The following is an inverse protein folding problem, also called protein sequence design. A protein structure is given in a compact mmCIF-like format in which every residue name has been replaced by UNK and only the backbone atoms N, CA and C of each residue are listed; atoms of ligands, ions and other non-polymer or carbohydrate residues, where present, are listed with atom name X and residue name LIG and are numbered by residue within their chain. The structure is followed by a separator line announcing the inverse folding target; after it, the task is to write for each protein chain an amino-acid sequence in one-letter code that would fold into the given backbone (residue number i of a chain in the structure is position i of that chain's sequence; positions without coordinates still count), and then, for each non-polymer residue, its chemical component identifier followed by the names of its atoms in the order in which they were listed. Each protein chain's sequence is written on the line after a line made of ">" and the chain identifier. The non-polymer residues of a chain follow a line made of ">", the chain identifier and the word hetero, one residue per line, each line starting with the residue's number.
data_IF_494843802838
#
_entry.id   IF_494843802838
#
_cell.length_a   1.000
_cell.length_b   1.000
_cell.length_c   1.000
_cell.angle_alpha   90.00
_cell.angle_beta   90.00
_cell.angle_gamma   90.00
#
_symmetry.space_group_name_H-M   'P 1'
#
loop_
_entity.id
_entity.type
_entity.pdbx_description
1 polymer ?
#
# COMPACT_ATOMS: atom_id res chain seq x y z
N UNK A 1 22.13 -1.41 -19.51
CA UNK A 1 21.12 -1.57 -18.55
C UNK A 1 19.51 -1.66 -19.38
N UNK A 2 19.11 -2.54 -18.59
CA UNK A 2 16.97 -2.12 -19.40
C UNK A 2 17.31 -0.75 -18.39
N UNK A 3 16.20 0.29 -19.67
CA UNK A 3 15.80 0.85 -19.17
C UNK A 3 14.49 0.47 -17.79
N UNK A 4 14.60 1.48 -16.88
CA UNK A 4 13.72 0.75 -15.61
C UNK A 4 12.64 1.88 -16.34
N UNK A 5 11.63 1.11 -16.86
CA UNK A 5 10.37 1.78 -17.45
C UNK A 5 9.46 1.90 -16.13
N UNK A 6 9.29 3.19 -15.77
CA UNK A 6 7.87 3.42 -14.56
C UNK A 6 6.94 3.56 -15.51
N UNK A 7 5.88 2.61 -15.17
CA UNK A 7 4.40 2.42 -15.51
C UNK A 7 3.60 3.31 -14.28
N UNK A 8 2.90 4.54 -15.36
CA UNK A 8 1.46 5.23 -14.26
C UNK A 8 0.42 4.94 -13.95
N UNK A 9 0.04 5.18 -13.00
CA UNK A 9 -1.71 4.39 -12.25
C UNK A 9 -1.79 5.54 -11.74
N UNK A 10 -3.43 5.79 -11.36
CA UNK A 10 -4.32 5.95 -10.33
C UNK A 10 -4.54 5.42 -9.36
N UNK A 11 -4.86 5.87 -8.16
CA UNK A 11 -5.63 5.63 -7.27
C UNK A 11 -6.30 6.76 -6.33
N UNK A 12 -6.71 6.55 -4.94
CA UNK A 12 -7.75 7.15 -4.39
C UNK A 12 -7.46 7.04 -2.87
N UNK A 13 -7.21 8.34 -2.57
CA UNK A 13 -6.96 8.89 -0.96
C UNK A 13 -7.69 8.18 -0.22
N UNK A 14 -7.21 7.34 0.98
CA UNK A 14 -8.06 6.87 1.98
C UNK A 14 -7.82 7.17 3.43
N UNK A 15 -8.43 8.21 4.55
CA UNK A 15 -7.92 8.41 5.30
C UNK A 15 -8.72 7.31 6.77
N UNK A 16 -7.59 6.96 7.76
CA UNK A 16 -8.07 5.64 8.69
C UNK A 16 -8.27 4.70 7.80
N UNK A 17 -8.55 4.22 6.98
CA UNK A 17 -9.21 3.03 6.32
C UNK A 17 -9.50 1.93 7.58
N UNK A 18 -11.07 1.80 7.39
CA UNK A 18 -11.39 0.16 8.73
C UNK A 18 -10.74 -0.57 7.84
N UNK A 19 -10.73 -1.88 8.98
CA UNK A 19 -9.75 -3.02 9.13
C UNK A 19 -10.36 -3.64 7.37
N UNK A 20 -12.15 -3.40 7.59
CA UNK A 20 -12.91 -4.57 6.89
C UNK A 20 -14.39 -3.52 6.95
N UNK A 21 -15.57 -3.91 6.25
CA UNK A 21 -16.59 -3.35 6.39
C UNK A 21 -17.54 -3.39 7.90
N UNK A 22 -17.82 -2.29 8.41
CA UNK A 22 -17.66 -2.57 9.77
C UNK A 22 -17.03 -3.17 11.01
N UNK A 23 -16.11 -3.20 10.70
CA UNK A 23 -14.65 -3.84 11.59
C UNK A 23 -13.81 -3.07 12.61
N UNK A 24 -14.71 -1.86 11.87
CA UNK A 24 -13.68 -0.81 12.63
C UNK A 24 -12.33 -0.51 12.58
N UNK A 25 -11.84 0.01 13.84
CA UNK A 25 -10.32 0.38 13.34
C UNK A 25 -9.03 -0.09 14.26
N UNK A 26 -9.70 -1.17 15.31
CA UNK A 26 -9.09 -1.93 16.27
C UNK A 26 -8.15 -2.75 15.71
N UNK A 27 -6.73 -3.14 15.33
CA UNK A 27 -6.18 -4.15 15.29
C UNK A 27 -5.82 -5.46 16.24
N UNK A 28 -5.43 -6.65 15.76
CA UNK A 28 -5.37 -7.24 16.41
C UNK A 28 -4.53 -7.51 17.53
N UNK A 29 -3.09 -6.76 16.75
CA UNK A 29 -1.62 -6.57 17.56
C UNK A 29 -2.18 -5.21 18.55
N UNK A 30 -3.18 -4.81 19.17
CA UNK A 30 -3.43 -3.78 19.88
C UNK A 30 -3.57 -2.53 19.40
N UNK A 31 -2.63 -2.43 17.85
CA UNK A 31 -2.93 -0.65 17.25
C UNK A 31 -3.80 -0.52 17.29
N UNK A 32 -4.03 0.17 16.23
CA UNK A 32 -5.16 1.30 15.52
C UNK A 32 -5.17 1.82 13.74
N UNK A 33 -5.90 1.81 12.72
CA UNK A 33 -6.24 2.48 12.03
C UNK A 33 -6.31 3.97 11.88
N UNK A 34 -6.51 4.57 13.36
CA UNK A 34 -6.12 5.58 13.15
C UNK A 34 -5.35 6.22 12.62
N UNK A 35 -5.25 7.66 11.76
CA UNK A 35 -4.04 8.04 11.94
C UNK A 35 -3.53 7.76 10.78
N UNK A 36 -3.58 6.80 10.07
CA UNK A 36 -3.40 5.92 9.06
C UNK A 36 -3.42 6.59 7.32
N UNK A 37 -2.88 7.08 6.56
CA UNK A 37 -3.47 6.96 5.09
C UNK A 37 -2.77 6.36 4.51
N UNK A 38 -3.94 5.89 3.40
CA UNK A 38 -3.28 5.33 2.13
C UNK A 38 -3.64 5.38 1.11
N UNK A 39 -3.11 4.77 -0.14
CA UNK A 39 -3.77 5.31 -1.75
C UNK A 39 -3.97 4.08 -2.26
N UNK A 40 -5.72 3.85 -1.59
CA UNK A 40 -6.36 2.45 -2.86
C UNK A 40 -5.50 2.39 -4.39
N UNK A 41 -5.28 1.70 -4.92
CA UNK A 41 -5.01 1.46 -6.03
C UNK A 41 -6.13 0.41 -6.82
N UNK A 42 -5.79 0.63 -8.15
CA UNK A 42 -6.62 -0.34 -9.15
C UNK A 42 -6.66 -2.32 -8.40
N UNK A 43 -7.98 -2.60 -7.94
CA UNK A 43 -7.50 -3.93 -7.74
C UNK A 43 -7.48 -4.74 -8.94
N UNK A 44 -7.46 -4.31 -9.94
CA UNK A 44 -6.77 -5.24 -11.54
C UNK A 44 -5.49 -5.01 -11.31
N UNK A 45 -4.84 -3.81 -11.07
CA UNK A 45 -3.19 -3.74 -11.22
C UNK A 45 -2.55 -4.91 -10.31
N UNK A 46 -3.40 -4.87 -9.29
CA UNK A 46 -2.94 -5.40 -7.79
C UNK A 46 -2.87 -7.40 -8.39
N UNK A 47 -4.26 -7.77 -9.13
CA UNK A 47 -4.52 -9.38 -9.20
C UNK A 47 -3.92 -9.26 -10.71
N UNK A 48 -3.40 -8.76 -11.63
CA UNK A 48 -2.39 -8.41 -12.59
C UNK A 48 -0.59 -8.87 -11.72
N UNK A 49 -0.16 -7.71 -11.10
CA UNK A 49 0.90 -8.13 -10.63
C UNK A 49 0.78 -9.33 -9.93
N UNK A 50 -0.15 -9.90 -8.76
CA UNK A 50 -0.09 -11.22 -8.53
C UNK A 50 0.22 -12.27 -9.44
N UNK A 51 -0.60 -12.42 -10.42
CA UNK A 51 -0.42 -13.21 -11.61
C UNK A 51 0.56 -13.58 -11.94
N UNK A 52 1.80 -11.97 -12.48
CA UNK A 52 2.87 -11.94 -13.34
C UNK A 52 3.89 -12.68 -12.41
N UNK A 53 3.77 -12.95 -10.39
CA UNK A 53 4.55 -13.40 -9.73
C UNK A 53 4.48 -14.46 -10.20
N UNK A 54 3.41 -14.97 -10.01
CA UNK A 54 3.13 -16.88 -10.06
C UNK A 54 2.97 -17.16 -10.89
N UNK A 55 3.59 -16.73 -12.39
CA UNK A 55 4.17 -16.93 -13.56
C UNK A 55 5.47 -17.08 -13.49
N UNK A 56 6.11 -15.90 -12.72
CA UNK A 56 7.12 -15.94 -12.89
C UNK A 56 8.18 -16.83 -12.41
N UNK A 57 7.28 -17.56 -10.40
CA UNK A 57 7.95 -18.24 -10.10
C UNK A 57 7.13 -19.60 -10.65
N UNK A 58 6.78 -20.04 -11.74
CA UNK A 58 6.19 -20.93 -12.43
C UNK A 58 5.20 -22.27 -11.48
N UNK A 59 4.38 -21.30 -11.10
CA UNK A 59 3.16 -21.49 -10.24
C UNK A 59 3.43 -21.94 -8.85
N UNK A 60 4.98 -22.31 -8.40
CA UNK A 60 4.66 -22.43 -7.33
C UNK A 60 4.71 -21.49 -5.82
N UNK A 61 4.55 -20.59 -5.87
CA UNK A 61 4.83 -19.34 -5.31
C UNK A 61 2.98 -18.53 -5.24
N UNK A 62 2.10 -18.50 -4.64
CA UNK A 62 1.20 -17.41 -4.57
C UNK A 62 1.70 -16.56 -4.13
N UNK A 63 0.48 -15.30 -3.96
CA UNK A 63 0.27 -14.45 -2.87
C UNK A 63 -1.13 -14.14 -2.44
N UNK A 64 -1.00 -14.30 -1.61
CA UNK A 64 -2.62 -13.61 -0.55
C UNK A 64 -2.48 -11.82 -1.07
N UNK A 65 -3.66 -11.44 -1.34
CA UNK A 65 -4.40 -10.39 -1.46
C UNK A 65 -4.04 -9.63 0.13
N UNK A 66 -3.61 -8.30 -0.14
CA UNK A 66 -3.77 -7.51 1.62
C UNK A 66 -4.97 -7.44 2.04
N UNK A 67 -4.95 -6.95 2.88
CA UNK A 67 -6.70 -6.57 3.40
C UNK A 67 -6.94 -5.35 3.23
N UNK A 68 -6.29 -4.74 2.58
CA UNK A 68 -7.04 -3.40 1.91
C UNK A 68 -6.92 -3.22 0.43
N UNK A 69 -6.63 -5.12 0.02
CA UNK A 69 -6.27 -4.98 -1.39
C UNK A 69 -5.04 -4.01 -1.70
N UNK A 70 -4.68 -3.74 -3.34
CA UNK A 70 -3.53 -3.43 -3.53
C UNK A 70 -3.44 -1.60 -3.02
N UNK A 71 -2.60 -1.18 -2.51
CA UNK A 71 -2.55 0.28 -1.47
C UNK A 71 -1.25 0.64 -1.21
N UNK A 72 -0.85 1.66 -1.33
CA UNK A 72 0.56 2.38 -1.04
C UNK A 72 0.04 3.02 0.38
N UNK A 73 1.26 2.97 1.46
CA UNK A 73 0.44 3.38 2.12
C UNK A 73 1.54 4.85 2.96
N UNK A 74 0.90 6.09 2.89
CA UNK A 74 1.57 7.38 2.76
C UNK A 74 1.99 7.56 4.06
N UNK A 75 1.00 7.30 5.18
CA UNK A 75 1.12 7.18 7.08
C UNK A 75 0.88 6.21 7.25
N UNK A 76 1.57 5.69 8.09
CA UNK A 76 1.35 4.39 8.97
C UNK A 76 0.86 4.70 10.22
N UNK A 77 -0.11 5.31 11.14
CA UNK A 77 -0.19 5.61 12.31
C UNK A 77 0.54 6.37 13.36
N UNK A 78 1.33 7.41 12.08
CA UNK A 78 2.24 8.73 13.17
C UNK A 78 1.15 9.88 12.82
N UNK A 79 0.85 10.22 14.05
CA UNK A 79 -0.20 11.26 14.44
C UNK A 79 0.68 12.55 13.96
N UNK A 80 -0.46 13.41 12.91
CA UNK A 80 0.20 14.56 12.44
C UNK A 80 0.21 15.72 12.83
N UNK A 81 1.62 16.64 12.96
CA UNK A 81 1.27 17.54 14.21
C UNK A 81 0.59 18.87 13.59
N UNK A 82 0.07 19.06 12.03
CA UNK A 82 -1.16 19.65 11.77
C UNK A 82 -2.53 19.12 11.61
N UNK A 83 -2.90 18.38 12.69
CA UNK A 83 -4.44 17.83 12.71
C UNK A 83 -5.71 18.46 11.58
N UNK A 84 -5.76 20.20 12.12
CA UNK A 84 -6.30 20.60 10.85
C UNK A 84 -6.35 20.56 9.65
N UNK A 85 -5.18 20.20 8.75
CA UNK A 85 -4.90 19.55 7.27
C UNK A 85 -5.54 18.05 7.57
N UNK A 86 -6.17 17.17 8.53
CA UNK A 86 -6.09 16.14 8.26
C UNK A 86 -7.41 15.32 7.59
N UNK A 87 -7.60 14.55 6.43
CA UNK A 87 -8.97 14.57 5.71
C UNK A 87 -9.02 15.38 4.93
N UNK A 88 -8.17 16.44 4.71
CA UNK A 88 -8.36 17.42 3.60
C UNK A 88 -8.61 16.43 1.91
N UNK A 89 -7.98 15.67 1.50
CA UNK A 89 -7.94 15.18 0.45
C UNK A 89 -8.80 13.86 0.28
N UNK A 90 -9.42 13.37 1.23
CA UNK A 90 -10.24 12.48 1.50
C UNK A 90 -10.94 12.02 0.23
N UNK A 91 -11.09 10.67 -0.34
CA UNK A 91 -11.50 10.23 -2.00
C UNK A 91 -11.26 11.09 -2.64
N UNK A 92 -9.77 12.13 -2.49
CA UNK A 92 -9.18 12.45 -3.84
C UNK A 92 -8.44 11.70 -4.45
N UNK A 93 -8.68 11.19 -5.84
CA UNK A 93 -7.75 10.72 -6.90
C UNK A 93 -6.04 11.10 -7.09
N UNK A 94 -5.60 10.64 -7.57
CA UNK A 94 -3.74 10.56 -6.86
C UNK A 94 -3.33 9.84 -8.54
N UNK A 95 -2.24 10.43 -9.53
CA UNK A 95 -1.73 9.79 -9.75
C UNK A 95 -0.28 9.49 -9.39
N UNK A 96 0.28 7.98 -9.58
CA UNK A 96 1.56 7.89 -9.03
C UNK A 96 2.16 6.71 -10.07
N UNK A 97 3.42 6.66 -10.17
CA UNK A 97 4.71 5.99 -10.66
C UNK A 97 5.12 4.75 -9.88
N UNK A 98 5.00 3.45 -10.86
CA UNK A 98 5.81 2.42 -10.29
C UNK A 98 6.48 1.58 -11.20
N UNK A 99 7.63 1.22 -10.48
CA UNK A 99 8.39 0.23 -10.86
C UNK A 99 7.61 -1.22 -10.92
N UNK A 100 7.60 -1.80 -11.89
CA UNK A 100 6.88 -3.30 -11.97
C UNK A 100 7.36 -4.55 -11.34
N UNK A 101 9.25 -4.06 -11.50
CA UNK A 101 10.07 -5.00 -10.55
C UNK A 101 10.11 -5.14 -9.36
N UNK A 102 9.11 -6.06 -9.01
CA UNK A 102 8.31 -6.71 -7.80
C UNK A 102 9.77 -6.12 -6.63
N UNK A 103 10.11 -6.63 -5.22
CA UNK A 103 10.69 -6.40 -4.12
C UNK A 103 9.95 -7.40 -3.27
N UNK A 104 10.66 -8.35 -2.42
CA UNK A 104 10.06 -8.75 -1.29
C UNK A 104 11.19 -8.75 -0.12
N UNK A 105 10.36 -8.38 1.35
CA UNK A 105 11.00 -7.92 2.23
C UNK A 105 10.11 -8.77 3.27
N UNK A 106 10.65 -9.55 4.17
CA UNK A 106 10.08 -10.76 5.26
C UNK A 106 8.69 -11.33 4.52
N UNK A 107 8.55 -11.65 3.32
CA UNK A 107 7.20 -12.16 3.05
C UNK A 107 6.32 -11.67 2.39
N UNK A 108 6.63 -10.22 2.33
CA UNK A 108 5.79 -9.14 1.66
C UNK A 108 6.20 -8.49 0.23
N UNK A 109 5.50 -8.55 -0.43
CA UNK A 109 5.91 -8.43 -1.84
C UNK A 109 5.22 -7.34 -2.38
N UNK A 110 6.34 -6.33 -3.19
CA UNK A 110 6.03 -4.71 -3.27
C UNK A 110 6.69 -4.30 -4.51
N UNK A 111 6.06 -3.19 -5.25
CA UNK A 111 6.47 -2.20 -6.09
C UNK A 111 7.26 -1.17 -5.39
N UNK A 112 7.99 -0.58 -5.47
CA UNK A 112 8.42 0.72 -5.65
C UNK A 112 7.53 2.05 -6.07
N UNK A 113 7.51 3.26 -5.82
CA UNK A 113 6.13 3.99 -6.21
C UNK A 113 6.92 5.15 -5.96
N UNK A 114 6.37 6.14 -6.94
CA UNK A 114 7.20 7.58 -6.96
C UNK A 114 5.46 8.17 -6.94
N UNK A 115 5.42 9.29 -5.95
CA UNK A 115 4.49 10.11 -5.66
C UNK A 115 4.46 11.51 -5.31
N UNK A 116 4.59 12.16 -5.80
CA UNK A 116 5.08 13.30 -4.92
C UNK A 116 4.00 14.47 -4.56
N UNK A 117 2.33 13.90 -4.99
CA UNK A 117 1.10 14.50 -4.14
C UNK A 117 1.41 13.52 -2.47
N UNK A 118 1.02 12.38 -2.44
CA UNK A 118 1.12 11.67 -1.48
C UNK A 118 2.08 12.66 -0.53
N UNK A 119 3.94 12.87 -0.72
CA UNK A 119 4.77 13.16 -0.38
C UNK A 119 4.33 14.18 0.30
N UNK A 120 3.93 15.42 -0.61
CA UNK A 120 3.46 16.87 -0.37
C UNK A 120 2.30 16.78 0.99
N UNK A 121 1.72 15.73 0.93
CA UNK A 121 0.64 15.61 2.10
C UNK A 121 1.21 15.44 3.19
N UNK A 122 2.32 14.29 3.45
CA UNK A 122 3.34 14.58 4.66
C UNK A 122 3.84 15.54 5.14
N UNK A 123 4.51 16.55 4.29
CA UNK A 123 4.74 17.88 4.66
C UNK A 123 4.12 18.24 4.89
N UNK A 124 2.49 18.95 4.47
CA UNK A 124 1.50 19.62 4.65
C UNK A 124 0.91 19.25 6.28
N UNK A 125 0.97 18.33 6.73
CA UNK A 125 0.53 17.48 8.20
C UNK A 125 1.34 17.67 9.21
N UNK A 126 2.73 18.38 8.61
CA UNK A 126 4.27 18.43 10.14
C UNK A 126 4.97 17.01 9.74
N UNK A 127 4.45 16.15 8.78
CA UNK A 127 5.48 14.80 8.91
C UNK A 127 6.60 15.09 7.93
N UNK A 128 7.60 14.55 8.27
CA UNK A 128 9.02 13.87 7.64
C UNK A 128 8.16 13.47 5.90
N UNK A 129 9.19 14.24 4.93
CA UNK A 129 8.64 14.22 3.44
C UNK A 129 8.46 12.53 3.05
N UNK A 130 9.95 12.11 3.50
CA UNK A 130 9.81 10.75 3.09
C UNK A 130 9.63 9.76 4.39
N UNK A 131 8.95 8.98 4.09
CA UNK A 131 8.46 7.78 4.76
C UNK A 131 9.37 6.39 5.07
N UNK A 132 9.29 6.32 6.14
CA UNK A 132 10.19 5.14 6.34
C UNK A 132 9.31 3.73 7.03
N UNK A 133 9.10 2.78 6.10
CA UNK A 133 9.94 2.52 4.38
C UNK A 133 9.18 3.36 3.33
N UNK A 134 9.96 3.46 2.42
CA UNK A 134 9.37 4.20 1.56
C UNK A 134 8.50 4.42 0.35
N UNK A 135 7.58 5.02 -0.25
CA UNK A 135 6.42 4.86 -0.57
C UNK A 135 6.47 3.32 -1.50
N UNK A 136 5.64 2.39 -1.74
CA UNK A 136 5.35 1.45 -2.40
C UNK A 136 3.88 0.90 -2.14
N UNK A 137 3.86 0.32 -3.71
CA UNK A 137 2.71 -0.53 -3.34
C UNK A 137 2.62 -2.03 -3.48
N UNK A 138 1.92 -2.42 -2.15
CA UNK A 138 1.57 -3.85 -1.46
C UNK A 138 0.84 -4.29 -2.41
N UNK A 139 1.30 -5.91 -2.97
CA UNK A 139 0.64 -6.59 -3.65
C UNK A 139 0.36 -7.80 -3.42
N UNK A 140 1.17 -8.46 -2.30
CA UNK A 140 0.47 -9.24 -1.47
C UNK A 140 1.29 -9.85 -0.61
N UNK A 141 1.31 -11.22 0.47
CA UNK A 141 2.28 -11.82 1.06
C UNK A 141 2.28 -12.88 0.44
N UNK A 142 3.92 -13.38 0.67
CA UNK A 142 3.97 -14.71 0.24
C UNK A 142 4.00 -15.90 1.45
N UNK A 143 3.59 -15.26 2.78
CA UNK A 143 3.73 -16.16 4.12
C UNK A 143 2.59 -16.78 3.94
N UNK A 144 3.01 -18.39 3.75
CA UNK A 144 2.26 -19.39 3.62
C UNK A 144 1.00 -19.41 5.13
N UNK A 145 -0.43 -19.45 4.81
CA UNK A 145 -1.51 -20.00 6.01
C UNK A 145 -0.74 -21.11 6.41
N UNK A 146 -0.22 -21.60 7.61
CA UNK A 146 -0.16 -22.74 7.64
C UNK A 146 -1.92 -23.25 8.10
N UNK A 147 -2.26 -23.60 6.93
CA UNK A 147 -3.45 -24.62 7.13
C UNK A 147 -3.46 -25.65 8.13
N UNK A 148 -4.05 -25.73 9.03
CA UNK A 148 -4.42 -27.30 9.72
C UNK A 148 -4.68 -27.93 8.52
N UNK A 149 -4.02 -29.26 8.50
CA UNK A 149 -4.54 -30.53 7.82
C UNK A 149 -5.90 -30.72 8.47
N UNK A 150 -7.06 -31.15 7.36
CA UNK A 150 -8.24 -31.86 7.51
C UNK A 150 -8.60 -32.61 8.57
#
# INVERSE_FOLDING_TARGET
>A
MPSRSLLRSTGVFRYSPELGPGAGHTRRDGGSTWWWLIIDCDPELGRYLRHQFLLGHRRTRALQSPLWGPHISVIRGEVPPNVAAWRRLDGATVEFDYDPMVRETEGFVWCPVSCAQALSVREELGLPREPTPALHLTIGNARQVVGGAG
#
